data_IF_311632234559
#
_entry.id   IF_311632234559
#
_cell.length_a   1.000
_cell.length_b   1.000
_cell.length_c   1.000
_cell.angle_alpha   90.00
_cell.angle_beta   90.00
_cell.angle_gamma   90.00
#
_symmetry.space_group_name_H-M   'P 1'
#
loop_
_entity.id
_entity.type
_entity.pdbx_description
1 polymer ?
#
# COMPACT_ATOMS: atom_id res chain seq x y z
N UNK A 1 -66.25 -2.76 67.73
CA UNK A 1 -65.00 -2.63 67.57
C UNK A 1 -64.00 -3.29 66.50
N UNK A 2 -65.08 -4.27 65.44
CA UNK A 2 -65.00 -4.71 64.47
C UNK A 2 -64.09 -4.99 63.58
N UNK A 3 -64.99 -3.25 63.07
CA UNK A 3 -64.50 -2.33 61.70
C UNK A 3 -63.08 -1.93 61.58
N UNK A 4 -62.56 -1.13 62.77
CA UNK A 4 -61.26 -0.72 62.72
C UNK A 4 -60.22 -2.19 62.22
N UNK A 5 -60.04 -2.83 62.90
CA UNK A 5 -59.37 -3.61 62.65
C UNK A 5 -58.67 -4.56 61.36
N UNK A 6 -59.88 -4.57 60.80
CA UNK A 6 -60.40 -5.03 59.47
C UNK A 6 -59.81 -3.68 58.70
N UNK A 7 -60.33 -2.97 58.38
CA UNK A 7 -59.35 -1.95 57.78
C UNK A 7 -58.05 -1.49 57.76
N UNK A 8 -57.36 -1.67 58.98
CA UNK A 8 -55.69 -1.49 59.20
C UNK A 8 -54.90 -3.09 58.56
N UNK A 9 -56.03 -4.29 58.41
CA UNK A 9 -55.00 -5.33 57.93
C UNK A 9 -55.26 -5.11 56.35
N UNK A 10 -56.62 -5.09 55.94
CA UNK A 10 -56.42 -4.69 54.33
C UNK A 10 -55.04 -3.90 53.54
N UNK A 11 -55.16 -2.18 54.50
CA UNK A 11 -53.85 -1.22 53.89
C UNK A 11 -52.75 -2.15 54.26
N UNK A 12 -52.37 -2.87 55.52
CA UNK A 12 -51.23 -3.42 55.25
C UNK A 12 -50.91 -4.48 54.42
N UNK A 13 -51.90 -5.24 54.01
CA UNK A 13 -51.76 -6.11 53.20
C UNK A 13 -51.35 -5.28 51.70
N UNK A 14 -52.59 -4.32 51.46
CA UNK A 14 -52.12 -3.72 50.20
C UNK A 14 -50.94 -3.12 50.22
N UNK A 15 -50.16 -2.42 50.82
CA UNK A 15 -48.91 -1.81 51.09
C UNK A 15 -47.98 -2.44 50.75
N UNK A 16 -47.82 -4.33 51.13
CA UNK A 16 -47.20 -5.18 50.76
C UNK A 16 -46.93 -6.03 49.92
N UNK A 17 -48.22 -5.65 49.25
CA UNK A 17 -48.25 -6.51 47.85
C UNK A 17 -47.90 -5.49 47.28
N UNK A 18 -48.33 -3.88 46.98
CA UNK A 18 -47.63 -3.23 46.15
C UNK A 18 -46.07 -3.06 46.54
N UNK A 19 -45.90 -2.88 47.71
CA UNK A 19 -44.28 -3.05 47.57
C UNK A 19 -43.22 -4.01 47.17
N UNK A 20 -44.45 -5.36 47.08
CA UNK A 20 -43.51 -6.81 46.37
C UNK A 20 -43.43 -6.66 44.71
N UNK A 21 -44.29 -6.02 44.31
CA UNK A 21 -44.51 -5.53 42.51
C UNK A 21 -43.81 -4.41 42.53
N UNK A 22 -43.09 -4.09 43.18
CA UNK A 22 -42.03 -2.34 42.46
C UNK A 22 -40.48 -3.24 42.72
N UNK A 23 -40.09 -4.87 43.03
CA UNK A 23 -39.00 -5.35 42.56
C UNK A 23 -38.46 -4.94 41.29
N UNK A 24 -37.49 -4.12 41.07
CA UNK A 24 -37.19 -3.44 39.59
C UNK A 24 -36.33 -5.14 39.13
N UNK A 25 -37.05 -5.65 38.25
CA UNK A 25 -36.18 -6.81 37.45
C UNK A 25 -34.86 -6.66 37.26
N UNK A 26 -34.28 -7.39 37.99
CA UNK A 26 -32.78 -7.81 37.79
C UNK A 26 -32.66 -8.04 36.53
N UNK A 27 -32.47 -7.70 35.83
CA UNK A 27 -31.87 -7.98 34.07
C UNK A 27 -30.86 -8.40 34.40
N UNK A 28 -30.46 -9.77 34.02
CA UNK A 28 -29.21 -10.45 34.30
C UNK A 28 -28.57 -9.46 33.49
N UNK A 29 -27.55 -9.56 33.30
CA UNK A 29 -26.25 -8.55 32.62
C UNK A 29 -25.95 -9.32 31.29
N UNK A 30 -26.69 -9.35 29.77
CA UNK A 30 -26.35 -9.51 28.81
C UNK A 30 -25.38 -10.21 28.50
N UNK A 31 -25.30 -11.54 27.77
CA UNK A 31 -23.58 -11.86 27.47
C UNK A 31 -22.83 -10.87 26.99
N UNK A 32 -23.44 -10.03 26.04
CA UNK A 32 -22.91 -9.16 25.40
C UNK A 32 -22.14 -7.91 26.45
N UNK A 33 -22.64 -7.97 27.27
CA UNK A 33 -22.09 -6.38 27.97
C UNK A 33 -20.99 -7.14 29.19
N UNK A 34 -20.63 -8.36 29.31
CA UNK A 34 -19.99 -8.87 29.89
C UNK A 34 -18.44 -9.53 29.31
N UNK A 35 -18.71 -9.42 28.12
CA UNK A 35 -17.79 -9.43 26.90
C UNK A 35 -17.16 -8.86 26.27
N UNK A 36 -17.47 -7.35 26.13
CA UNK A 36 -17.92 -6.46 25.25
C UNK A 36 -16.28 -6.02 25.22
N UNK A 37 -15.36 -5.83 26.73
CA UNK A 37 -13.98 -5.26 26.99
C UNK A 37 -13.43 -6.25 25.89
N UNK A 38 -13.31 -7.46 25.94
CA UNK A 38 -12.69 -7.93 24.90
C UNK A 38 -12.83 -7.86 23.26
N UNK A 39 -14.32 -8.15 23.54
CA UNK A 39 -14.79 -7.79 21.31
C UNK A 39 -14.38 -6.51 21.07
N UNK A 40 -14.43 -5.06 21.66
CA UNK A 40 -13.89 -4.41 20.97
C UNK A 40 -12.49 -4.33 20.77
N UNK A 41 -11.50 -5.15 21.70
CA UNK A 41 -10.05 -4.45 21.01
C UNK A 41 -9.81 -6.05 19.92
N UNK A 42 -10.69 -7.11 19.85
CA UNK A 42 -10.62 -7.82 19.63
C UNK A 42 -11.15 -7.40 17.74
N UNK A 43 -11.94 -6.73 17.52
CA UNK A 43 -12.34 -5.98 16.96
C UNK A 43 -11.73 -4.85 16.28
N UNK A 44 -11.34 -4.20 16.76
CA UNK A 44 -10.26 -3.04 16.24
C UNK A 44 -8.81 -3.88 15.92
N UNK A 45 -8.75 -4.90 16.50
CA UNK A 45 -6.91 -5.22 15.79
C UNK A 45 -7.42 -6.05 14.69
N UNK A 46 -8.74 -6.72 14.56
CA UNK A 46 -9.20 -7.55 12.90
C UNK A 46 -9.66 -6.25 11.57
N UNK A 47 -9.73 -5.20 12.40
CA UNK A 47 -10.49 -3.96 11.08
C UNK A 47 -8.49 -3.89 10.82
N UNK A 48 -7.84 -3.49 11.61
CA UNK A 48 -6.81 -3.25 11.35
C UNK A 48 -5.53 -4.14 10.72
N UNK A 49 -5.47 -5.38 11.21
CA UNK A 49 -4.65 -6.26 10.09
C UNK A 49 -5.30 -6.60 9.03
N UNK A 50 -6.86 -6.08 8.40
CA UNK A 50 -7.68 -6.68 7.37
C UNK A 50 -7.41 -5.32 6.50
N UNK A 51 -7.19 -3.99 7.06
CA UNK A 51 -6.83 -2.95 6.59
C UNK A 51 -5.28 -2.86 6.24
N UNK A 52 -4.66 -3.12 6.71
CA UNK A 52 -2.62 -3.96 6.00
C UNK A 52 -2.71 -4.20 5.21
N UNK A 53 -3.96 -5.70 5.22
CA UNK A 53 -3.52 -6.68 4.19
C UNK A 53 -4.18 -6.16 2.80
N UNK A 54 -5.38 -5.15 3.10
CA UNK A 54 -5.68 -4.49 1.71
C UNK A 54 -4.64 -3.43 1.49
N UNK A 55 -4.43 -2.90 1.87
CA UNK A 55 -3.36 -1.91 1.60
C UNK A 55 -1.87 -2.39 1.27
N UNK A 56 -1.70 -3.03 1.61
CA UNK A 56 -0.31 -3.85 1.30
C UNK A 56 -0.67 -4.88 -0.54
N UNK A 57 -1.88 -5.50 -0.59
CA UNK A 57 -2.50 -5.89 -1.69
C UNK A 57 -2.17 -4.82 -3.10
N UNK A 58 -2.96 -3.70 -2.56
CA UNK A 58 -2.67 -2.32 -3.56
C UNK A 58 -1.22 -2.20 -4.02
N UNK A 59 -0.58 -2.08 -2.66
CA UNK A 59 0.65 -1.81 -3.05
C UNK A 59 1.58 -3.06 -3.80
N UNK A 60 1.39 -3.86 -4.02
CA UNK A 60 1.87 -5.61 -4.73
C UNK A 60 1.00 -4.55 -6.29
N UNK A 61 0.19 -4.73 -6.10
CA UNK A 61 -0.48 -4.72 -7.64
C UNK A 61 -0.35 -3.68 -8.47
N UNK A 62 0.08 -2.04 -7.83
CA UNK A 62 0.74 -1.29 -8.35
C UNK A 62 2.29 -1.47 -9.01
N UNK A 63 2.86 -1.66 -8.01
CA UNK A 63 4.24 -2.58 -8.38
C UNK A 63 4.73 -3.19 -9.41
N UNK A 64 3.62 -4.00 -9.74
CA UNK A 64 3.60 -5.36 -10.40
C UNK A 64 2.98 -4.64 -11.74
N UNK A 65 2.08 -3.72 -12.18
CA UNK A 65 1.53 -2.99 -12.97
C UNK A 65 2.64 -2.19 -13.57
N UNK A 66 3.35 -1.41 -13.29
CA UNK A 66 4.52 -0.31 -13.40
C UNK A 66 5.46 -1.61 -13.89
N UNK A 67 5.85 -2.52 -13.63
CA UNK A 67 7.32 -3.32 -13.72
C UNK A 67 6.44 -4.54 -15.35
N UNK A 68 5.35 -4.71 -15.49
CA UNK A 68 5.04 -4.95 -16.54
C UNK A 68 5.03 -4.44 -17.74
N UNK A 69 4.88 -2.64 -17.30
CA UNK A 69 4.99 -1.85 -18.48
C UNK A 69 6.15 -2.14 -19.58
N UNK A 70 5.79 -1.94 -20.78
CA UNK A 70 6.72 -1.95 -21.82
C UNK A 70 8.02 -0.46 -21.67
N UNK A 71 7.14 -0.03 -21.35
CA UNK A 71 8.86 1.58 -21.17
C UNK A 71 9.50 0.78 -19.92
N UNK A 72 9.50 0.06 -18.87
CA UNK A 72 10.24 -0.13 -17.80
C UNK A 72 11.34 -1.34 -18.20
N UNK A 73 11.07 -2.18 -19.12
CA UNK A 73 11.23 -3.79 -19.54
C UNK A 73 12.76 -3.11 -20.35
N UNK A 74 12.06 -2.38 -21.66
CA UNK A 74 13.11 -1.38 -22.88
C UNK A 74 13.89 -1.02 -21.67
N UNK A 75 13.68 -0.15 -20.83
CA UNK A 75 14.91 0.59 -20.27
C UNK A 75 15.80 -0.05 -19.78
N UNK A 76 15.32 -0.66 -18.56
CA UNK A 76 15.94 -2.21 -18.27
C UNK A 76 16.88 -2.73 -19.08
N UNK A 77 16.59 -3.60 -20.43
CA UNK A 77 17.24 -4.11 -21.24
C UNK A 77 18.71 -3.42 -21.86
N UNK A 78 17.89 -2.13 -22.07
CA UNK A 78 19.45 -0.83 -22.86
C UNK A 78 20.33 -1.04 -21.68
N UNK A 79 20.10 -0.59 -20.48
CA UNK A 79 21.21 -0.32 -19.42
C UNK A 79 21.79 -1.88 -19.42
N UNK A 80 21.28 -2.92 -19.17
CA UNK A 80 21.73 -4.32 -19.04
C UNK A 80 22.94 -4.63 -20.34
N UNK A 81 22.31 -3.89 -21.25
CA UNK A 81 23.48 -4.37 -22.94
C UNK A 81 24.34 -3.04 -22.76
N UNK A 82 24.47 -1.87 -22.38
CA UNK A 82 25.35 -0.95 -22.54
C UNK A 82 26.48 -1.13 -21.80
N UNK A 83 27.62 -1.08 -22.55
CA UNK A 83 28.87 -1.43 -22.31
C UNK A 83 29.68 -0.49 -20.76
N UNK A 84 29.13 0.62 -20.89
CA UNK A 84 29.93 1.80 -20.48
C UNK A 84 28.96 1.81 -18.79
N UNK A 85 27.71 1.43 -19.06
CA UNK A 85 26.84 1.46 -18.08
C UNK A 85 27.32 -0.41 -17.19
N UNK A 86 27.66 -1.29 -17.49
CA UNK A 86 28.05 -2.68 -17.32
C UNK A 86 29.95 -2.37 -17.26
N UNK A 87 30.65 -1.60 -17.17
CA UNK A 87 31.62 -1.05 -16.47
C UNK A 87 31.52 -0.29 -15.12
N UNK A 88 30.77 0.56 -15.13
CA UNK A 88 30.21 1.11 -13.89
C UNK A 88 29.80 0.44 -12.74
N UNK A 89 28.67 -0.62 -13.08
CA UNK A 89 28.12 -1.01 -12.15
C UNK A 89 28.38 -2.54 -12.13
N UNK A 90 29.17 -3.03 -12.94
CA UNK A 90 29.85 -4.26 -13.30
C UNK A 90 28.51 -5.09 -13.22
N UNK A 91 28.38 -6.89 -14.01
CA UNK A 91 27.47 -7.66 -14.29
C UNK A 91 27.75 -9.02 -13.10
N UNK A 92 26.32 -9.42 -12.74
CA UNK A 92 25.32 -9.23 -12.92
C UNK A 92 24.40 -7.88 -13.20
N UNK A 93 23.81 -7.24 -13.50
CA UNK A 93 22.66 -6.18 -13.30
C UNK A 93 21.61 -6.52 -12.47
N UNK A 94 21.17 -6.42 -11.46
CA UNK A 94 20.03 -6.76 -10.67
C UNK A 94 19.13 -5.25 -10.83
N UNK A 95 17.48 -5.42 -10.88
CA UNK A 95 17.06 -4.37 -11.07
C UNK A 95 16.23 -4.70 -9.51
N UNK A 96 16.12 -3.00 -8.72
CA UNK A 96 15.85 -3.11 -7.71
C UNK A 96 14.37 -3.34 -7.55
N UNK A 97 13.31 -3.15 -6.00
CA UNK A 97 12.24 -3.36 -5.89
C UNK A 97 11.34 -2.23 -5.57
N UNK A 98 12.11 -1.31 -5.49
CA UNK A 98 11.56 -0.10 -5.36
C UNK A 98 11.65 1.12 -6.65
N UNK A 99 10.66 0.61 -7.70
CA UNK A 99 10.63 1.64 -8.61
C UNK A 99 9.43 2.68 -8.29
N UNK A 100 10.18 3.93 -8.44
CA UNK A 100 9.37 5.48 -8.50
C UNK A 100 9.11 5.96 -10.03
N UNK A 101 8.24 6.65 -9.86
CA UNK A 101 7.88 7.37 -11.02
C UNK A 101 5.73 7.43 -11.29
N UNK A 102 5.86 7.80 -12.33
CA UNK A 102 4.23 7.52 -12.60
C UNK A 102 4.02 7.56 -14.25
N UNK A 103 3.36 6.72 -14.95
CA UNK A 103 2.93 6.23 -15.73
C UNK A 103 1.28 6.53 -16.18
N UNK A 104 1.18 7.20 -17.32
CA UNK A 104 -0.23 7.72 -17.63
C UNK A 104 -0.54 7.27 -18.89
N UNK A 105 -1.89 6.20 -19.11
CA UNK A 105 -1.54 5.56 -20.91
C UNK A 105 -3.05 6.05 -21.37
N UNK A 106 -3.49 6.82 -21.86
CA UNK A 106 -4.92 6.86 -22.80
C UNK A 106 -4.99 6.13 -23.79
N UNK A 107 -5.29 4.89 -23.70
CA UNK A 107 -5.35 4.75 -25.52
C UNK A 107 -4.22 4.85 -25.81
N UNK A 108 -4.23 5.40 -27.24
CA UNK A 108 -2.72 5.35 -28.31
C UNK A 108 -1.87 7.28 -27.75
N UNK A 109 -2.71 6.93 -26.89
CA UNK A 109 -1.50 8.18 -26.15
C UNK A 109 -1.12 8.00 -24.80
N UNK A 110 0.19 8.22 -24.25
CA UNK A 110 0.90 8.14 -22.61
C UNK A 110 2.02 8.77 -22.70
N UNK A 111 1.78 9.46 -21.39
CA UNK A 111 3.31 9.86 -20.74
C UNK A 111 3.98 8.87 -19.55
N UNK A 112 4.84 8.53 -19.66
CA UNK A 112 5.27 7.61 -18.68
C UNK A 112 7.06 8.19 -18.25
N UNK A 113 7.58 8.45 -16.76
CA UNK A 113 8.49 9.00 -16.04
C UNK A 113 8.25 7.85 -14.91
N UNK A 114 9.42 6.95 -14.76
CA UNK A 114 10.59 6.08 -13.89
C UNK A 114 11.29 6.34 -13.83
N UNK A 115 12.14 6.50 -12.35
CA UNK A 115 12.84 6.02 -11.75
C UNK A 115 13.13 4.57 -11.65
N UNK A 116 14.04 4.00 -11.65
CA UNK A 116 14.40 2.59 -11.89
C UNK A 116 15.62 2.66 -10.88
N UNK A 117 16.05 1.93 -9.70
CA UNK A 117 17.29 1.46 -9.22
C UNK A 117 17.47 0.06 -9.91
N UNK A 118 19.13 0.52 -10.08
CA UNK A 118 19.81 -0.84 -10.33
C UNK A 118 20.86 -1.35 -9.76
N UNK A 119 21.14 -2.23 -9.42
CA UNK A 119 22.60 -2.37 -8.46
C UNK A 119 22.89 -3.80 -9.35
N UNK A 120 24.66 -3.40 -9.47
CA UNK A 120 25.83 -4.40 -9.92
C UNK A 120 26.36 -4.72 -8.63
N UNK A 121 27.69 -5.52 -9.20
CA UNK A 121 28.59 -5.93 -7.91
C UNK A 121 29.29 -4.66 -7.12
N UNK A 122 29.47 -3.93 -8.76
CA UNK A 122 30.75 -2.84 -8.41
C UNK A 122 29.74 -1.23 -7.66
N UNK A 123 28.52 -1.13 -8.10
CA UNK A 123 28.09 0.25 -7.58
C UNK A 123 26.49 -0.11 -7.84
N UNK A 124 25.79 1.23 -7.42
CA UNK A 124 24.16 1.28 -7.50
C UNK A 124 24.24 2.48 -8.44
N UNK A 125 23.12 2.59 -8.68
CA UNK A 125 22.56 3.35 -9.96
C UNK A 125 21.16 3.56 -9.97
N UNK A 126 20.95 4.05 -10.71
CA UNK A 126 19.43 4.91 -11.19
C UNK A 126 18.89 4.71 -12.20
N UNK A 127 17.94 3.89 -13.43
CA UNK A 127 17.65 4.97 -14.53
C UNK A 127 16.91 5.98 -14.32
N UNK A 128 16.93 6.66 -15.05
CA UNK A 128 15.69 7.81 -14.95
C UNK A 128 15.14 7.20 -17.07
N UNK A 129 14.42 7.53 -17.06
CA UNK A 129 13.43 7.47 -18.11
C UNK A 129 12.13 8.37 -18.20
N UNK A 130 12.22 9.06 -19.42
CA UNK A 130 11.10 9.89 -19.85
C UNK A 130 10.97 9.47 -21.13
N UNK A 131 9.52 9.03 -21.31
CA UNK A 131 8.91 8.52 -22.69
C UNK A 131 7.84 9.10 -22.84
N UNK A 132 7.00 9.55 -23.84
CA UNK A 132 5.97 9.66 -24.58
C UNK A 132 5.29 8.58 -25.07
N UNK A 133 4.17 8.34 -25.39
CA UNK A 133 3.51 7.43 -26.06
C UNK A 133 2.27 8.20 -26.82
N UNK A 134 2.48 8.34 -28.72
CA UNK A 134 2.11 8.37 -29.53
C UNK A 134 1.86 7.33 -30.46
N UNK A 135 0.20 7.24 -30.91
CA UNK A 135 -0.38 6.46 -31.84
C UNK A 135 -0.13 5.37 -31.44
N UNK A 136 0.17 4.68 -30.18
CA UNK A 136 0.36 3.34 -29.85
C UNK A 136 1.97 3.00 -29.35
N UNK A 137 2.73 3.78 -30.04
CA UNK A 137 4.58 3.73 -30.04
C UNK A 137 5.13 4.74 -28.67
N UNK A 138 6.14 4.04 -28.09
CA UNK A 138 6.30 4.58 -27.13
C UNK A 138 8.03 5.67 -27.92
N UNK A 139 7.95 6.43 -27.71
CA UNK A 139 8.75 7.43 -27.78
C UNK A 139 9.75 8.14 -27.00
N UNK A 140 11.30 7.53 -26.43
CA UNK A 140 12.02 7.97 -25.60
C UNK A 140 12.61 8.88 -25.88
N UNK A 141 12.35 10.00 -24.69
CA UNK A 141 13.01 11.59 -24.89
C UNK A 141 13.67 11.62 -23.93
N UNK A 142 14.07 10.79 -22.96
CA UNK A 142 14.86 10.78 -22.18
C UNK A 142 15.67 9.38 -21.53
N UNK A 143 16.83 8.94 -21.29
CA UNK A 143 16.94 7.36 -20.68
C UNK A 143 18.30 7.72 -20.37
N UNK A 144 18.35 7.64 -19.06
CA UNK A 144 20.00 7.89 -18.58
C UNK A 144 20.34 6.96 -17.28
N UNK A 145 21.70 6.23 -17.17
CA UNK A 145 21.48 6.02 -15.79
C UNK A 145 22.84 6.95 -15.31
N UNK A 146 22.28 7.27 -14.05
CA UNK A 146 23.21 7.92 -12.80
C UNK A 146 23.66 6.97 -11.82
N UNK A 147 25.16 6.83 -11.34
CA UNK A 147 25.70 5.91 -10.95
C UNK A 147 25.91 6.66 -9.63
N UNK A 148 25.71 5.91 -8.36
CA UNK A 148 24.99 7.19 -7.46
C UNK A 148 26.16 7.42 -6.73
N UNK A 149 27.69 6.08 -6.53
CA UNK A 149 28.91 7.20 -5.84
C UNK A 149 29.36 8.33 -6.58
N UNK A 150 29.16 8.10 -7.85
CA UNK A 150 30.32 8.95 -8.86
C UNK A 150 29.33 10.04 -9.64
N UNK A 151 28.08 9.84 -9.18
CA UNK A 151 26.78 10.91 -9.81
C UNK A 151 27.41 11.03 -11.57
N UNK A 152 28.12 9.79 -11.94
CA UNK A 152 28.04 9.81 -13.30
C UNK A 152 27.01 9.62 -14.18
N UNK A 153 26.65 9.82 -15.10
CA UNK A 153 25.11 10.36 -16.31
C UNK A 153 25.88 9.45 -17.24
N UNK A 154 25.26 8.24 -17.98
CA UNK A 154 25.54 7.54 -18.72
C UNK A 154 23.92 7.87 -19.50
N UNK A 155 23.95 8.34 -20.81
CA UNK A 155 23.15 8.19 -21.38
C UNK A 155 22.94 7.14 -22.83
N UNK A 156 21.70 6.67 -22.35
CA UNK A 156 21.47 5.02 -23.27
C UNK A 156 20.55 5.83 -24.64
N UNK A 157 20.47 6.72 -24.89
CA UNK A 157 18.96 7.36 -26.30
C UNK A 157 20.60 7.51 -27.09
N UNK A 158 21.67 8.28 -26.73
CA UNK A 158 23.20 7.68 -27.68
C UNK A 158 23.46 7.00 -27.80
N UNK A 159 23.62 6.31 -29.46
CA UNK A 159 24.40 5.15 -29.34
C UNK A 159 25.71 5.63 -29.05
N UNK A 160 26.58 4.94 -28.66
CA UNK A 160 27.78 5.54 -28.32
C UNK A 160 28.83 5.38 -29.60
N UNK A 161 28.86 6.00 -30.73
CA UNK A 161 29.56 5.52 -31.71
C UNK A 161 31.30 6.42 -30.76
N UNK A 162 31.79 4.53 -30.99
CA UNK A 162 32.96 4.71 -30.28
C UNK A 162 33.92 5.75 -30.62
N UNK A 163 34.19 6.88 -29.85
CA UNK A 163 35.37 8.07 -30.25
C UNK A 163 36.30 7.56 -30.92
N UNK A 164 36.53 7.48 -32.05
CA UNK A 164 37.79 6.92 -33.16
C UNK A 164 38.55 7.96 -33.36
N UNK A 165 38.87 9.42 -32.28
CA UNK A 165 39.87 10.08 -32.23
C UNK A 165 41.20 9.48 -31.70
N UNK A 166 41.57 8.76 -32.89
CA UNK A 166 43.67 9.11 -32.72
C UNK A 166 44.01 9.31 -33.99
#
# INVERSE_FOLDING_TARGET
MNRCVANHFAAEVETAVEHQLAQPAISKPNWWQRNWKWFVPLGCLSVAVMFLAFVGSIIVIVFSAIKSTDVYKEALARAKADPAVIEALGSPIKDGSLVSGNTNVNGASGASNLAIPISGPKARGTIYVSANKSLGQWNYSGLVVEVGPTHQRIDLLQISVPDNSR
#
